data_IF_400369128945
#
_entry.id   IF_400369128945
#
_cell.length_a   1.000
_cell.length_b   1.000
_cell.length_c   1.000
_cell.angle_alpha   90.00
_cell.angle_beta   90.00
_cell.angle_gamma   90.00
#
_symmetry.space_group_name_H-M   'P 1'
#
loop_
_entity.id
_entity.type
_entity.pdbx_description
1 polymer ?
#
# COMPACT_ATOMS: atom_id res chain seq x y z
N UNK A 1 -7.41 -21.77 28.05
CA UNK A 1 -6.60 -21.92 26.54
C UNK A 1 -7.35 -20.36 25.84
N UNK A 2 -6.32 -19.53 25.18
CA UNK A 2 -7.18 -18.50 24.74
C UNK A 2 -7.63 -18.73 22.75
N UNK A 3 -8.83 -18.01 23.02
CA UNK A 3 -9.67 -18.24 21.80
C UNK A 3 -10.33 -16.76 21.45
N UNK A 4 -9.45 -16.71 19.91
CA UNK A 4 -9.97 -15.52 18.78
C UNK A 4 -10.92 -15.73 18.43
N UNK A 5 -12.21 -15.10 18.26
CA UNK A 5 -13.15 -14.55 16.77
C UNK A 5 -12.47 -14.71 15.67
N UNK A 6 -11.28 -14.08 15.39
CA UNK A 6 -10.70 -14.13 14.24
C UNK A 6 -9.27 -14.12 14.39
N UNK A 7 -8.99 -14.80 13.08
CA UNK A 7 -6.81 -14.51 12.57
C UNK A 7 -7.11 -14.27 11.46
N UNK A 8 -6.14 -13.06 11.72
CA UNK A 8 -5.67 -12.29 10.16
C UNK A 8 -3.76 -13.04 10.15
N UNK A 9 -3.81 -13.05 8.98
CA UNK A 9 -2.52 -13.92 8.34
C UNK A 9 -1.86 -12.82 7.48
N UNK A 10 -0.89 -12.60 8.11
CA UNK A 10 -0.33 -10.95 7.54
C UNK A 10 -0.88 -9.52 8.25
N UNK A 11 0.28 -8.92 8.78
CA UNK A 11 -0.06 -7.50 8.72
C UNK A 11 0.76 -6.46 7.98
N UNK A 12 -0.21 -6.75 6.44
CA UNK A 12 0.26 -5.90 5.56
C UNK A 12 -1.07 -5.14 5.66
N UNK A 13 -1.10 -4.07 4.69
CA UNK A 13 -2.67 -2.98 4.63
C UNK A 13 -3.58 -3.57 4.84
N UNK A 14 -4.23 -4.62 4.17
CA UNK A 14 -5.70 -4.99 4.37
C UNK A 14 -5.88 -5.66 5.55
N UNK A 15 -4.45 -6.38 6.18
CA UNK A 15 -4.79 -7.30 7.55
C UNK A 15 -4.58 -5.89 8.43
N UNK A 16 -3.84 -5.02 8.67
CA UNK A 16 -4.07 -4.30 9.17
C UNK A 16 -4.94 -2.93 9.39
N UNK A 17 -6.10 -2.92 8.20
CA UNK A 17 -7.17 -2.15 8.22
C UNK A 17 -8.11 -3.23 8.66
N UNK A 18 -7.84 -4.57 8.45
CA UNK A 18 -9.53 -5.69 9.12
C UNK A 18 -9.44 -5.67 10.90
N UNK A 19 -7.86 -5.31 11.02
CA UNK A 19 -7.55 -5.94 12.27
C UNK A 19 -8.12 -4.22 13.18
N UNK A 20 -7.83 -3.60 12.44
CA UNK A 20 -8.30 -2.55 13.33
C UNK A 20 -10.17 -2.25 13.42
N UNK A 21 -10.54 -2.55 12.16
CA UNK A 21 -12.10 -2.53 11.79
C UNK A 21 -12.97 -3.47 12.78
N UNK A 22 -11.99 -5.08 12.62
CA UNK A 22 -12.69 -6.05 14.15
C UNK A 22 -12.44 -5.69 15.35
N UNK A 23 -11.59 -5.15 15.60
CA UNK A 23 -11.30 -4.64 17.21
C UNK A 23 -11.96 -3.65 17.59
N UNK A 24 -12.82 -2.66 16.72
CA UNK A 24 -14.18 -1.90 16.90
C UNK A 24 -14.81 -2.23 18.34
N UNK A 25 -15.35 -3.63 17.82
CA UNK A 25 -16.03 -4.67 18.67
C UNK A 25 -15.50 -4.87 19.68
N UNK A 26 -15.38 -4.42 21.01
CA UNK A 26 -14.51 -4.48 22.34
C UNK A 26 -14.64 -6.67 22.52
N UNK A 27 -16.28 -6.86 22.46
CA UNK A 27 -16.33 -7.90 23.00
C UNK A 27 -15.52 -9.18 21.66
N UNK A 28 -14.81 -8.69 20.31
CA UNK A 28 -14.34 -9.41 19.74
C UNK A 28 -12.89 -9.50 19.85
N UNK A 29 -12.25 -10.71 19.71
CA UNK A 29 -10.75 -11.26 20.10
C UNK A 29 -10.06 -11.87 18.66
N UNK A 30 -9.11 -10.43 18.22
CA UNK A 30 -8.46 -10.94 16.52
C UNK A 30 -7.23 -11.25 17.05
N UNK A 31 -6.60 -12.23 16.58
CA UNK A 31 -5.10 -12.23 16.39
C UNK A 31 -4.85 -11.58 15.23
N UNK A 32 -3.55 -11.19 15.18
CA UNK A 32 -3.15 -11.00 13.97
C UNK A 32 -1.09 -11.39 13.60
N UNK A 33 -1.08 -12.10 12.91
CA UNK A 33 -0.24 -12.87 12.45
C UNK A 33 0.80 -12.46 11.12
N UNK A 34 1.71 -11.75 11.74
CA UNK A 34 3.07 -11.69 10.89
C UNK A 34 4.07 -12.52 10.66
N UNK A 35 4.89 -12.43 10.02
CA UNK A 35 6.18 -13.30 9.47
C UNK A 35 7.54 -12.08 9.50
N UNK A 36 7.16 -10.92 9.11
CA UNK A 36 8.39 -10.08 9.40
C UNK A 36 8.31 -9.63 10.64
N UNK A 37 8.89 -9.04 10.63
CA UNK A 37 9.27 -8.51 12.22
C UNK A 37 8.85 -7.07 12.78
N UNK A 38 9.40 -6.23 13.53
CA UNK A 38 8.53 -4.62 13.72
C UNK A 38 9.35 -3.78 12.83
N UNK A 39 8.70 -2.58 12.33
CA UNK A 39 8.73 -1.47 11.49
C UNK A 39 9.94 -0.73 11.41
N UNK A 40 10.96 -1.10 12.85
CA UNK A 40 11.56 -0.25 13.47
C UNK A 40 13.19 -0.24 12.42
N UNK A 41 13.23 -0.90 10.96
CA UNK A 41 14.70 -0.66 10.38
C UNK A 41 14.30 0.62 10.01
N UNK A 42 15.47 1.36 10.03
CA UNK A 42 15.95 3.13 10.09
C UNK A 42 15.33 3.16 8.65
N UNK A 43 15.89 2.32 7.39
CA UNK A 43 15.18 2.73 6.01
C UNK A 43 14.00 2.35 5.95
N UNK A 44 13.12 1.57 6.52
CA UNK A 44 11.59 1.84 6.63
C UNK A 44 11.00 3.32 7.37
N UNK A 45 11.58 4.05 8.16
CA UNK A 45 10.90 5.41 8.35
C UNK A 45 11.56 6.54 7.52
N UNK A 46 12.43 6.10 6.81
CA UNK A 46 13.44 8.19 5.83
C UNK A 46 12.72 7.25 4.87
N UNK A 47 12.34 8.21 4.04
CA UNK A 47 11.48 8.14 2.74
C UNK A 47 12.58 8.09 1.63
N UNK A 48 13.99 8.29 1.72
CA UNK A 48 14.49 7.86 0.64
C UNK A 48 15.48 6.47 0.57
N UNK A 49 14.79 5.86 1.87
CA UNK A 49 15.17 4.48 2.33
C UNK A 49 14.41 3.52 1.75
N UNK A 50 13.73 3.23 0.96
CA UNK A 50 12.57 2.47 -0.16
C UNK A 50 13.51 1.79 -0.83
N UNK A 51 14.68 2.45 -1.80
CA UNK A 51 15.67 1.83 -2.22
C UNK A 51 16.41 0.89 -1.85
N UNK A 52 16.59 0.84 -0.78
CA UNK A 52 17.67 0.03 0.25
C UNK A 52 16.88 -0.74 0.84
N UNK A 53 15.74 -0.74 1.35
CA UNK A 53 14.55 -1.88 1.88
C UNK A 53 14.47 -2.89 0.47
N UNK A 54 14.07 -2.17 -0.86
CA UNK A 54 13.64 -3.21 -2.07
C UNK A 54 14.66 -4.27 -2.01
N UNK A 55 16.15 -4.35 -1.38
CA UNK A 55 16.96 -5.31 -1.24
C UNK A 55 17.38 -6.13 -0.21
N UNK A 56 16.92 -5.50 1.38
CA UNK A 56 17.10 -6.06 2.23
C UNK A 56 16.59 -7.47 2.93
N UNK A 57 16.81 -8.19 2.76
CA UNK A 57 15.98 -9.85 3.09
C UNK A 57 15.45 -9.58 4.36
N UNK A 58 16.16 -8.84 5.06
CA UNK A 58 15.52 -8.55 6.70
C UNK A 58 14.17 -8.28 6.99
N UNK A 59 13.83 -6.78 5.76
CA UNK A 59 12.34 -6.48 5.64
C UNK A 59 11.91 -7.11 4.74
N UNK A 60 12.05 -8.26 3.36
CA UNK A 60 11.78 -8.64 2.11
C UNK A 60 11.63 -9.92 1.96
N UNK A 61 10.50 -10.28 1.02
CA UNK A 61 10.66 -11.97 0.90
C UNK A 61 11.00 -11.82 -0.58
N UNK A 62 11.93 -10.99 -1.52
CA UNK A 62 13.07 -10.88 -2.17
C UNK A 62 12.36 -11.66 -3.47
N UNK A 63 11.13 -11.71 -3.83
CA UNK A 63 10.54 -13.29 -4.49
C UNK A 63 10.82 -12.69 -5.90
N UNK A 64 10.66 -13.66 -6.90
CA UNK A 64 10.99 -13.49 -8.58
C UNK A 64 10.13 -14.33 -9.58
N UNK A 65 8.92 -13.79 -10.26
CA UNK A 65 8.13 -14.61 -10.80
C UNK A 65 8.83 -15.99 -11.64
N UNK A 66 8.35 -16.98 -12.12
CA UNK A 66 8.46 -17.36 -12.63
C UNK A 66 8.82 -17.12 -14.16
N UNK A 67 9.58 -18.07 -15.09
CA UNK A 67 10.01 -17.33 -16.54
C UNK A 67 8.33 -17.32 -17.31
N UNK A 68 8.54 -16.04 -18.09
CA UNK A 68 7.66 -15.58 -19.08
C UNK A 68 7.66 -15.92 -20.43
N UNK A 69 6.96 -16.75 -21.47
CA UNK A 69 7.43 -16.65 -22.55
C UNK A 69 7.06 -14.97 -23.85
N UNK A 70 6.13 -14.48 -22.99
CA UNK A 70 5.69 -13.47 -23.51
C UNK A 70 6.81 -12.32 -22.51
N UNK A 71 7.58 -12.54 -22.32
CA UNK A 71 8.49 -11.67 -21.65
C UNK A 71 10.24 -12.38 -22.38
N UNK A 72 10.45 -12.82 -23.27
CA UNK A 72 11.70 -13.94 -24.09
C UNK A 72 11.73 -14.74 -22.60
N UNK A 73 11.27 -15.30 -21.56
CA UNK A 73 11.68 -16.23 -20.64
C UNK A 73 12.38 -15.41 -19.39
N UNK A 74 12.28 -13.68 -19.39
CA UNK A 74 12.92 -13.39 -18.50
C UNK A 74 12.41 -13.10 -17.13
N UNK A 75 12.18 -13.03 -15.93
CA UNK A 75 11.90 -13.57 -14.95
C UNK A 75 11.89 -11.97 -14.31
N UNK A 76 11.09 -11.55 -13.39
CA UNK A 76 10.78 -10.28 -12.55
C UNK A 76 10.85 -10.05 -11.30
N UNK A 77 12.00 -9.45 -10.24
CA UNK A 77 11.91 -8.90 -9.34
C UNK A 77 10.74 -8.60 -8.69
N UNK A 78 10.12 -9.37 -8.00
CA UNK A 78 9.46 -8.99 -7.53
C UNK A 78 9.25 -8.71 -5.70
N UNK A 79 9.54 -7.35 -5.43
CA UNK A 79 9.57 -7.16 -3.65
C UNK A 79 8.24 -7.60 -2.92
N UNK A 80 8.83 -7.88 -1.94
CA UNK A 80 6.94 -8.07 -1.04
C UNK A 80 7.67 -7.76 0.68
N UNK A 81 6.97 -7.34 1.12
CA UNK A 81 7.13 -6.67 2.29
C UNK A 81 6.97 -7.64 3.40
N UNK A 82 8.41 -8.39 4.39
CA UNK A 82 8.44 -9.21 5.08
C UNK A 82 8.49 -8.54 6.70
N UNK A 83 7.48 -7.82 7.13
CA UNK A 83 7.48 -6.77 8.57
C UNK A 83 6.26 -5.91 8.19
N UNK A 84 5.76 -5.66 9.81
CA UNK A 84 4.77 -5.24 10.57
C UNK A 84 3.97 -3.59 9.54
N UNK A 85 3.14 -4.01 8.58
CA UNK A 85 2.70 -3.21 7.44
C UNK A 85 3.07 -3.31 6.33
N UNK A 86 3.82 -5.00 6.02
CA UNK A 86 3.87 -5.59 4.94
C UNK A 86 4.43 -4.44 4.17
N UNK A 87 4.10 -4.78 2.56
CA UNK A 87 4.68 -3.71 1.66
C UNK A 87 4.16 -2.30 1.60
N UNK A 88 3.50 -2.10 2.29
CA UNK A 88 3.11 -0.51 2.94
C UNK A 88 4.73 0.23 3.39
N UNK A 89 4.79 -1.01 4.32
CA UNK A 89 6.39 -0.76 5.18
C UNK A 89 7.76 -0.30 3.81
N UNK A 90 7.74 -0.89 2.53
CA UNK A 90 8.51 -0.87 1.97
C UNK A 90 8.60 -0.22 0.92
N UNK A 91 7.47 0.18 0.06
CA UNK A 91 7.03 0.83 -0.83
C UNK A 91 7.63 1.72 -1.22
N UNK A 92 7.30 2.57 -2.30
CA UNK A 92 8.12 4.06 -2.93
C UNK A 92 7.00 5.13 -2.47
N UNK A 93 6.39 4.89 -1.77
CA UNK A 93 4.82 6.02 -1.39
C UNK A 93 4.06 6.86 -2.78
N UNK A 94 3.99 5.89 -3.35
CA UNK A 94 3.38 6.40 -4.88
C UNK A 94 1.89 6.42 -4.53
N UNK A 95 1.27 7.84 -4.31
CA UNK A 95 -0.31 7.53 -4.21
C UNK A 95 -0.87 7.88 -5.60
N UNK A 96 -1.57 6.84 -6.22
CA UNK A 96 -2.08 7.21 -7.20
C UNK A 96 -3.53 5.87 -7.33
N UNK A 97 -4.62 6.91 -7.51
CA UNK A 97 -5.68 6.63 -7.92
C UNK A 97 -5.91 5.43 -9.19
N UNK A 98 -6.29 4.43 -9.46
CA UNK A 98 -6.56 4.12 -11.23
C UNK A 98 -7.39 4.78 -11.67
N UNK A 99 -7.61 4.80 -13.12
CA UNK A 99 -8.65 5.26 -14.43
C UNK A 99 -9.75 4.98 -14.14
N UNK A 100 -10.93 6.10 -14.02
CA UNK A 100 -12.28 6.02 -13.75
C UNK A 100 -12.97 4.63 -14.27
N UNK A 101 -12.69 4.85 -15.57
CA UNK A 101 -12.80 3.33 -16.79
C UNK A 101 -12.51 2.45 -16.63
N UNK A 102 -11.05 1.97 -15.60
CA UNK A 102 -10.74 1.04 -15.16
C UNK A 102 -11.78 -0.23 -14.40
N UNK A 103 -12.23 0.79 -13.56
CA UNK A 103 -13.11 0.44 -12.00
C UNK A 103 -14.14 0.06 -13.20
N UNK A 104 -15.05 0.71 -14.18
CA UNK A 104 -15.92 0.86 -14.39
C UNK A 104 -15.88 -0.29 -15.78
N UNK A 105 -14.69 -0.52 -16.39
CA UNK A 105 -14.68 -2.20 -16.91
C UNK A 105 -14.51 -3.09 -15.69
N UNK A 106 -13.86 -3.06 -14.66
CA UNK A 106 -14.29 -3.83 -13.61
C UNK A 106 -16.22 -4.59 -13.00
N UNK A 107 -16.63 -3.34 -13.16
CA UNK A 107 -17.97 -3.02 -12.47
C UNK A 107 -19.11 -3.81 -13.75
N UNK A 108 -18.40 -4.55 -14.81
CA UNK A 108 -19.23 -5.18 -16.16
C UNK A 108 -19.62 -6.77 -15.64
N UNK A 109 -18.75 -7.32 -14.83
CA UNK A 109 -18.27 -8.81 -14.12
C UNK A 109 -18.63 -8.82 -12.77
N UNK A 110 -18.41 -7.20 -11.51
CA UNK A 110 -18.23 -7.19 -10.47
C UNK A 110 -18.71 -6.22 -10.03
N UNK A 111 -19.96 -6.19 -9.56
CA UNK A 111 -21.34 -5.56 -9.59
C UNK A 111 -21.01 -4.36 -7.94
N UNK A 112 -20.56 -2.97 -7.92
CA UNK A 112 -20.62 -2.61 -6.44
C UNK A 112 -18.85 -1.81 -7.09
N UNK A 113 -18.05 -2.44 -8.09
CA UNK A 113 -17.37 -1.71 -8.13
C UNK A 113 -16.73 -0.05 -9.09
N UNK A 114 -17.90 0.10 -9.58
CA UNK A 114 -17.78 1.40 -10.75
C UNK A 114 -16.89 2.04 -10.27
N UNK A 115 -16.58 3.11 -10.48
CA UNK A 115 -15.89 4.35 -10.41
C UNK A 115 -16.86 5.13 -9.07
N UNK A 116 -18.22 5.54 -9.49
CA UNK A 116 -19.21 5.99 -8.54
C UNK A 116 -19.24 4.90 -7.51
N UNK A 117 -19.02 4.05 -7.50
CA UNK A 117 -18.72 3.29 -5.87
C UNK A 117 -17.63 3.56 -4.88
N UNK A 118 -16.70 3.10 -6.00
CA UNK A 118 -15.11 3.33 -5.36
C UNK A 118 -14.72 4.53 -4.47
N UNK A 119 -14.74 6.17 -5.75
CA UNK A 119 -14.28 7.05 -5.53
C UNK A 119 -14.89 7.30 -4.21
N UNK A 120 -15.69 7.39 -3.46
CA UNK A 120 -16.41 7.67 -2.18
C UNK A 120 -15.47 7.21 -1.21
N UNK A 121 -15.12 5.85 -1.57
CA UNK A 121 -14.10 4.99 -0.33
C UNK A 121 -12.68 5.96 -0.20
N UNK A 122 -12.47 6.21 -1.51
CA UNK A 122 -10.95 6.66 -1.57
C UNK A 122 -10.97 8.28 -1.13
N UNK A 123 -11.65 8.86 -1.39
CA UNK A 123 -12.62 10.05 -0.62
C UNK A 123 -12.32 9.76 0.96
N UNK A 124 -12.89 9.05 1.95
CA UNK A 124 -12.95 8.50 2.99
C UNK A 124 -11.37 7.68 3.34
N UNK A 125 -10.73 7.68 2.59
CA UNK A 125 -9.47 6.92 3.02
C UNK A 125 -8.73 8.09 3.34
N UNK A 126 -8.87 9.22 2.62
CA UNK A 126 -7.65 10.86 2.09
C UNK A 126 -7.75 11.37 3.00
N UNK A 127 -6.52 11.53 3.59
CA UNK A 127 -6.61 13.27 4.11
C UNK A 127 -5.62 14.04 3.17
N UNK A 128 -5.74 14.74 2.18
CA UNK A 128 -5.50 15.49 1.62
C UNK A 128 -5.08 17.09 2.18
N UNK A 129 -3.72 17.24 1.95
CA UNK A 129 -2.82 18.62 2.56
C UNK A 129 -2.63 19.22 1.78
N UNK A 130 -2.86 19.55 0.34
CA UNK A 130 -3.37 19.94 -1.07
C UNK A 130 -3.76 21.39 -1.08
N UNK A 131 -4.05 22.07 -1.67
CA UNK A 131 -5.34 22.69 -2.10
C UNK A 131 -6.97 21.98 -1.88
N UNK A 132 -7.62 22.67 -1.83
CA UNK A 132 -8.96 22.58 -1.66
C UNK A 132 -9.57 21.96 -3.24
N UNK A 133 -9.93 20.49 -3.30
CA UNK A 133 -10.19 20.07 -4.18
C UNK A 133 -11.36 18.75 -4.19
N UNK A 134 -12.68 18.97 -5.15
CA UNK A 134 -13.78 18.05 -4.59
C UNK A 134 -13.65 17.03 -4.87
N UNK A 135 -12.48 17.02 -5.37
CA UNK A 135 -12.28 14.61 -5.53
C UNK A 135 -11.65 14.38 -4.64
N UNK A 136 -11.04 14.73 -3.79
CA UNK A 136 -10.53 14.72 -2.45
C UNK A 136 -10.76 14.28 -1.11
N UNK A 137 -9.92 13.61 -0.64
CA UNK A 137 -10.91 13.54 0.86
C UNK A 137 -9.51 14.34 2.08
N UNK A 138 -10.24 14.82 3.34
CA UNK A 138 -9.40 16.22 4.12
C UNK A 138 -9.46 15.28 5.50
N UNK A 139 -10.35 14.17 5.75
CA UNK A 139 -10.46 13.52 7.16
C UNK A 139 -10.09 11.87 7.47
N UNK A 140 -9.84 11.56 6.01
CA UNK A 140 -9.24 10.35 5.96
C UNK A 140 -8.08 9.75 6.82
N UNK A 141 -8.14 8.56 6.99
CA UNK A 141 -6.07 8.05 7.99
C UNK A 141 -5.41 7.91 6.99
N UNK A 142 -5.22 8.58 5.74
CA UNK A 142 -4.27 8.36 4.67
C UNK A 142 -3.72 9.35 4.48
N UNK A 143 -2.82 10.45 5.00
CA UNK A 143 -2.33 11.60 4.67
C UNK A 143 -1.36 11.57 3.55
N UNK A 144 -2.05 12.70 2.02
CA UNK A 144 -1.54 12.67 1.11
C UNK A 144 -1.23 14.13 0.80
N UNK A 145 0.07 14.28 0.17
CA UNK A 145 0.00 15.57 -0.39
C UNK A 145 1.22 15.37 -1.50
N UNK A 146 1.08 16.42 -2.27
CA UNK A 146 2.03 17.09 -3.59
C UNK A 146 3.03 16.42 -3.00
N UNK A 147 4.22 15.71 -4.05
CA UNK A 147 5.50 16.66 -3.72
C UNK A 147 6.12 17.43 -4.72
N UNK A 148 6.82 18.26 -3.94
CA UNK A 148 6.91 19.31 -4.57
C UNK A 148 8.22 18.99 -5.21
N UNK A 149 8.77 19.01 -6.43
CA UNK A 149 10.26 18.52 -7.20
C UNK A 149 10.93 19.28 -7.32
N UNK A 150 10.55 20.61 -6.77
CA UNK A 150 12.14 21.61 -6.53
C UNK A 150 13.27 21.02 -5.52
N UNK A 151 13.25 19.92 -5.23
CA UNK A 151 15.00 18.98 -5.02
C UNK A 151 15.09 18.27 -6.36
N UNK A 152 14.17 17.77 -7.01
CA UNK A 152 14.91 16.66 -8.08
C UNK A 152 15.02 17.29 -9.27
N UNK A 153 15.04 18.36 -9.86
CA UNK A 153 15.19 19.07 -10.99
C UNK A 153 16.68 18.76 -10.89
N UNK A 154 17.21 17.73 -11.08
CA UNK A 154 18.85 17.67 -11.16
C UNK A 154 18.90 18.53 -13.12
N UNK A 155 19.85 19.21 -12.87
CA UNK A 155 20.24 19.97 -13.99
C UNK A 155 20.88 19.12 -15.16
N UNK A 156 19.72 19.67 -15.49
CA UNK A 156 20.01 18.58 -17.16
C UNK A 156 20.47 19.62 -17.84
N UNK A 157 21.71 19.04 -18.36
CA UNK A 157 23.06 20.08 -18.90
C UNK A 157 22.03 20.44 -20.38
N UNK A 158 21.69 20.79 -20.97
CA UNK A 158 21.59 21.55 -21.98
C UNK A 158 23.14 21.24 -22.50
N UNK A 159 23.39 20.82 -23.51
CA UNK A 159 24.40 20.84 -24.61
C UNK A 159 23.89 21.31 -25.41
#
# INVERSE_FOLDING_TARGET
MLRYDFIIVGAGSAGSALANRLTKNPNKRVLLLEAGGADSHPWVRIPMGYGKVFYDQRVNWKYTTEPNEALDGNQIYWPRGKVMGGSSSINAMVYVRGHPQDYDHWAKDAPGWSWTDVAPVFKRMENWLGAANPDRGSEGPLTVRAVSYTHLTLPTKRG
#
